data_IF_109855962593
#
_entry.id   IF_109855962593
#
_cell.length_a   1.000
_cell.length_b   1.000
_cell.length_c   1.000
_cell.angle_alpha   90.00
_cell.angle_beta   90.00
_cell.angle_gamma   90.00
#
_symmetry.space_group_name_H-M   'P 1'
#
loop_
_entity.id
_entity.type
_entity.pdbx_description
1 polymer ?
#
# COMPACT_ATOMS: atom_id res chain seq x y z
N UNK A 1 8.04 13.80 -11.63
CA UNK A 1 6.82 14.09 -11.63
C UNK A 1 7.30 13.15 -13.04
N UNK A 2 6.19 12.16 -13.48
CA UNK A 2 6.09 11.66 -14.32
C UNK A 2 6.07 12.48 -15.64
N UNK A 3 6.08 12.30 -17.05
CA UNK A 3 5.94 13.04 -17.98
C UNK A 3 4.83 12.69 -18.65
N UNK A 4 3.64 12.90 -19.54
CA UNK A 4 2.87 12.62 -20.46
C UNK A 4 3.63 11.57 -21.52
N UNK A 5 4.79 12.06 -22.24
CA UNK A 5 5.40 10.99 -23.08
C UNK A 5 5.73 9.69 -21.92
N UNK A 6 6.28 9.74 -20.76
CA UNK A 6 6.65 8.59 -20.12
C UNK A 6 6.21 8.14 -19.58
N UNK A 7 4.53 8.19 -19.59
CA UNK A 7 3.39 7.09 -19.38
C UNK A 7 3.04 6.75 -20.31
N UNK A 8 3.13 7.03 -21.54
CA UNK A 8 2.74 6.65 -22.64
C UNK A 8 3.30 5.39 -23.08
N UNK A 9 4.70 6.01 -23.29
CA UNK A 9 5.79 4.45 -22.94
C UNK A 9 5.26 3.59 -22.29
N UNK A 10 5.22 4.11 -21.26
CA UNK A 10 5.13 2.94 -19.85
C UNK A 10 3.84 2.06 -20.69
N UNK A 11 2.89 2.85 -21.27
CA UNK A 11 1.63 2.33 -20.92
C UNK A 11 1.42 1.36 -22.42
N UNK A 12 2.40 1.87 -23.85
CA UNK A 12 2.72 0.43 -24.48
C UNK A 12 3.56 -0.54 -23.85
N UNK A 13 4.37 -0.29 -23.34
CA UNK A 13 5.24 -1.58 -22.75
C UNK A 13 4.53 -2.45 -21.84
N UNK A 14 3.58 -1.54 -21.06
CA UNK A 14 2.73 -2.55 -20.21
C UNK A 14 1.69 -3.20 -21.05
N UNK A 15 1.24 -3.15 -21.99
CA UNK A 15 0.59 -3.65 -22.85
C UNK A 15 1.52 -4.94 -23.57
N UNK A 16 1.97 -4.73 -24.05
CA UNK A 16 3.24 -5.49 -24.44
C UNK A 16 3.71 -6.86 -23.45
N UNK A 17 3.39 -6.46 -21.91
CA UNK A 17 4.03 -7.33 -20.81
C UNK A 17 2.82 -7.55 -20.25
N UNK A 18 1.26 -7.62 -21.01
CA UNK A 18 0.42 -7.65 -20.17
C UNK A 18 -0.15 -8.91 -19.39
N UNK A 19 0.59 -9.83 -19.60
CA UNK A 19 0.88 -11.12 -18.74
C UNK A 19 1.95 -11.20 -17.31
N UNK A 20 2.34 -9.76 -17.47
CA UNK A 20 3.76 -9.83 -15.85
C UNK A 20 2.54 -8.42 -15.20
N UNK A 21 2.76 -8.83 -14.00
CA UNK A 21 2.02 -7.66 -13.01
C UNK A 21 3.22 -6.81 -13.11
N UNK A 22 3.03 -5.14 -13.02
CA UNK A 22 3.50 -4.32 -12.73
C UNK A 22 3.24 -3.99 -11.05
N UNK A 23 4.57 -4.02 -10.50
CA UNK A 23 4.75 -4.10 -8.94
C UNK A 23 5.39 -2.77 -8.59
N UNK A 24 4.91 -1.87 -8.04
CA UNK A 24 5.50 -0.87 -7.03
C UNK A 24 6.20 -1.25 -5.61
N UNK A 25 7.12 -0.75 -4.90
CA UNK A 25 7.39 -1.15 -4.07
C UNK A 25 7.74 0.88 -3.09
N UNK A 26 7.17 0.41 -1.92
CA UNK A 26 7.37 1.83 -1.27
C UNK A 26 7.21 1.59 -0.02
N UNK A 27 8.49 2.07 1.22
CA UNK A 27 8.95 1.99 2.02
C UNK A 27 8.56 2.91 2.65
N UNK A 28 8.27 2.81 4.03
CA UNK A 28 7.70 4.04 4.95
C UNK A 28 7.08 5.80 4.58
N UNK A 29 6.10 5.42 3.54
CA UNK A 29 5.21 6.53 3.09
C UNK A 29 4.87 7.12 4.18
N UNK A 30 4.75 7.04 5.57
CA UNK A 30 4.01 8.53 6.27
C UNK A 30 5.25 8.98 7.30
N UNK A 31 6.58 8.09 7.07
CA UNK A 31 7.77 8.56 7.87
C UNK A 31 7.91 9.84 7.64
N UNK A 32 8.01 11.20 8.76
CA UNK A 32 8.21 12.48 8.91
C UNK A 32 7.16 13.14 8.09
N UNK A 33 6.07 12.95 7.87
CA UNK A 33 4.70 13.71 7.41
C UNK A 33 3.72 13.78 7.87
N UNK A 34 3.00 15.19 7.35
CA UNK A 34 1.79 15.01 8.17
C UNK A 34 0.85 14.53 7.68
N UNK A 35 -0.30 14.74 8.71
CA UNK A 35 -1.60 13.51 7.82
C UNK A 35 -2.43 13.77 7.19
N UNK A 36 -2.51 14.66 6.59
CA UNK A 36 -2.94 15.09 5.54
C UNK A 36 -2.36 14.89 3.92
N UNK A 37 -1.14 14.86 4.54
CA UNK A 37 -0.30 14.75 3.26
C UNK A 37 -0.08 12.69 3.03
N UNK A 38 -0.26 11.98 4.38
CA UNK A 38 -0.47 10.89 4.22
C UNK A 38 -1.44 10.73 3.50
N UNK A 39 -3.06 10.74 3.74
CA UNK A 39 -4.03 10.74 3.34
C UNK A 39 -4.22 11.15 1.87
N UNK A 40 -3.44 11.97 1.66
CA UNK A 40 -3.50 12.12 -0.21
C UNK A 40 -2.66 11.14 -0.81
N UNK A 41 -1.60 10.65 -0.38
CA UNK A 41 -0.92 9.79 -0.89
C UNK A 41 -1.66 8.63 -0.79
N UNK A 42 -2.20 8.44 0.26
CA UNK A 42 -3.00 7.16 0.12
C UNK A 42 -4.17 6.93 -1.10
N UNK A 43 -4.84 8.60 -1.16
CA UNK A 43 -5.74 8.04 -2.47
C UNK A 43 -4.69 8.42 -3.90
N UNK A 44 -3.69 8.49 -3.74
CA UNK A 44 -2.49 8.31 -5.12
C UNK A 44 -2.37 6.90 -5.29
N UNK A 45 -2.17 5.99 -3.81
CA UNK A 45 -1.84 4.99 -4.19
C UNK A 45 -2.79 3.94 -4.69
N UNK A 46 -4.45 4.36 -4.52
CA UNK A 46 -5.65 3.59 -4.90
C UNK A 46 -5.78 4.08 -6.30
N UNK A 47 -5.71 5.07 -6.97
CA UNK A 47 -5.44 5.53 -8.46
C UNK A 47 -4.42 4.37 -8.98
N UNK A 48 -3.13 4.51 -8.31
CA UNK A 48 -2.17 3.63 -9.22
C UNK A 48 -2.72 2.04 -9.21
N UNK A 49 -3.27 1.68 -8.02
CA UNK A 49 -3.96 0.18 -8.42
C UNK A 49 -5.06 -0.08 -8.86
N UNK A 50 -5.46 0.97 -9.27
CA UNK A 50 -7.13 1.34 -9.84
C UNK A 50 -6.43 1.02 -11.34
N UNK A 51 -5.09 1.40 -11.72
CA UNK A 51 -4.74 1.06 -12.88
C UNK A 51 -3.63 -0.10 -13.01
N UNK A 52 -4.02 -0.66 -12.39
CA UNK A 52 -3.92 -2.36 -12.66
C UNK A 52 -2.46 -2.50 -11.95
N UNK A 53 -1.97 -1.58 -11.41
CA UNK A 53 -0.13 -1.88 -10.87
C UNK A 53 -0.35 -2.68 -9.20
N UNK A 54 0.26 -3.22 -9.24
CA UNK A 54 0.53 -4.23 -7.51
C UNK A 54 1.31 -3.26 -7.00
N UNK A 55 0.27 -2.51 -5.12
CA UNK A 55 1.56 -2.28 -4.71
C UNK A 55 2.07 -3.21 -3.49
N UNK A 56 3.28 -2.87 -3.16
CA UNK A 56 3.83 -3.61 -2.26
C UNK A 56 4.55 -2.09 -1.23
N UNK A 57 3.57 -2.24 0.31
CA UNK A 57 3.49 -1.28 0.62
C UNK A 57 4.39 -1.64 2.46
N UNK A 58 5.62 -1.42 2.28
CA UNK A 58 5.78 -1.80 4.11
C UNK A 58 5.85 -0.58 4.69
N UNK A 59 5.38 -0.88 6.05
CA UNK A 59 5.05 0.45 7.15
C UNK A 59 5.11 0.15 8.19
N UNK A 60 5.60 1.30 9.02
CA UNK A 60 5.84 0.22 10.68
C UNK A 60 4.00 1.17 11.49
N UNK A 61 3.56 2.48 10.79
CA UNK A 61 2.03 2.65 11.12
C UNK A 61 0.74 1.78 10.66
N UNK A 62 0.70 1.05 11.18
CA UNK A 62 -0.06 -0.01 11.17
C UNK A 62 -1.44 0.33 10.64
N UNK A 63 -1.75 1.74 11.36
CA UNK A 63 -3.61 2.33 11.07
C UNK A 63 -2.90 2.71 9.20
N UNK A 64 -2.04 3.18 8.96
CA UNK A 64 -1.56 4.31 7.41
C UNK A 64 -1.41 2.19 6.91
N UNK A 65 -1.21 1.38 7.19
CA UNK A 65 -1.16 0.15 6.09
C UNK A 65 -2.53 0.01 5.79
N UNK A 66 -3.50 -0.29 7.40
CA UNK A 66 -4.24 -1.25 6.45
C UNK A 66 -5.67 -0.26 6.09
N UNK A 67 -4.84 1.52 6.14
CA UNK A 67 -6.19 1.81 5.49
C UNK A 67 -5.96 2.06 3.90
N UNK A 68 -4.58 1.71 4.02
CA UNK A 68 -3.82 2.07 2.18
C UNK A 68 -3.89 0.95 1.58
N UNK A 69 -4.23 -0.33 1.99
CA UNK A 69 -4.28 -1.70 1.81
C UNK A 69 -5.28 -2.44 1.51
N UNK A 70 -5.44 -3.56 0.54
CA UNK A 70 -6.65 -4.76 0.31
C UNK A 70 -6.01 -5.48 1.21
N UNK A 71 -4.77 -6.48 1.50
CA UNK A 71 -3.93 -7.12 2.31
C UNK A 71 -3.06 -6.80 3.00
N UNK A 72 -2.79 -7.47 3.99
CA UNK A 72 -2.03 -6.82 5.39
C UNK A 72 -1.46 -7.90 5.96
N UNK A 73 0.05 -7.89 6.04
CA UNK A 73 0.43 -9.01 6.61
C UNK A 73 1.48 -8.40 7.69
N UNK A 74 1.14 -8.81 9.36
CA UNK A 74 1.98 -8.66 10.50
C UNK A 74 2.79 -9.19 10.52
N UNK A 75 4.11 -8.67 10.42
CA UNK A 75 5.60 -8.86 10.85
C UNK A 75 5.86 -8.14 12.04
N UNK A 76 6.34 -10.07 12.51
CA UNK A 76 7.10 -9.44 14.48
C UNK A 76 8.29 -10.32 14.36
N UNK A 77 9.49 -10.08 14.77
CA UNK A 77 10.60 -10.82 14.96
C UNK A 77 11.17 -11.66 13.66
N UNK A 78 11.12 -11.44 12.52
CA UNK A 78 11.03 -12.16 11.46
C UNK A 78 9.79 -12.90 11.08
N UNK A 79 8.66 -13.09 11.52
CA UNK A 79 7.57 -14.04 11.24
C UNK A 79 6.51 -12.97 11.29
N UNK A 80 5.83 -13.80 9.93
CA UNK A 80 4.07 -13.17 9.92
C UNK A 80 3.62 -13.67 11.06
N UNK A 81 2.78 -12.55 11.85
CA UNK A 81 1.69 -13.41 12.93
C UNK A 81 0.50 -13.11 12.50
N UNK A 82 0.21 -12.04 11.97
CA UNK A 82 -1.34 -11.80 11.47
C UNK A 82 -1.10 -11.63 9.50
N UNK A 83 -2.33 -12.14 9.25
CA UNK A 83 -2.43 -12.01 7.71
C UNK A 83 -4.13 -12.16 7.49
N UNK A 84 -4.37 -11.19 6.32
CA UNK A 84 -5.73 -10.90 5.95
C UNK A 84 -6.49 -9.57 5.31
N UNK A 85 -7.57 -9.54 4.67
CA UNK A 85 -7.46 -8.64 4.23
C UNK A 85 -7.92 -7.12 5.04
N UNK A 86 -7.08 -6.25 4.60
CA UNK A 86 -7.22 -5.02 5.53
C UNK A 86 -8.38 -4.73 6.38
N UNK A 87 -9.33 -4.91 5.85
CA UNK A 87 -10.33 -3.98 6.05
C UNK A 87 -11.03 -5.32 7.46
N UNK A 88 -10.58 -6.69 7.21
CA UNK A 88 -11.30 -7.42 8.70
C UNK A 88 -10.05 -7.19 9.91
N UNK A 89 -8.81 -6.68 9.61
CA UNK A 89 -7.85 -7.11 10.60
C UNK A 89 -7.93 -5.49 11.39
N UNK A 90 -8.40 -4.17 10.26
CA UNK A 90 -8.60 -3.01 11.27
C UNK A 90 -9.48 -3.28 12.56
N UNK A 91 -10.90 -4.31 12.29
CA UNK A 91 -11.79 -4.36 12.81
C UNK A 91 -10.93 -5.81 13.93
N UNK A 92 -10.21 -6.18 14.19
CA UNK A 92 -9.95 -7.13 14.88
C UNK A 92 -9.10 -6.64 16.68
N UNK A 93 -10.02 -7.61 17.30
CA UNK A 93 -9.57 -7.02 18.57
C UNK A 93 -8.02 -7.13 18.65
N UNK A 94 -7.36 -7.77 18.44
CA UNK A 94 -6.10 -8.16 18.93
C UNK A 94 -5.29 -7.12 17.97
N UNK A 95 -5.18 -6.60 16.96
CA UNK A 95 -4.72 -5.42 16.08
C UNK A 95 -5.19 -4.32 16.79
N UNK A 96 -6.24 -3.94 17.32
CA UNK A 96 -6.97 -2.95 17.92
C UNK A 96 -5.33 -2.62 19.05
N UNK A 97 -5.77 -3.51 19.80
CA UNK A 97 -4.91 -3.68 21.17
C UNK A 97 -3.95 -3.77 21.26
N UNK A 98 -2.89 -4.01 20.08
CA UNK A 98 -1.76 -4.51 20.13
C UNK A 98 -1.06 -2.64 19.63
N UNK A 99 -1.64 -2.28 18.02
CA UNK A 99 -1.51 -1.72 17.17
C UNK A 99 -1.77 -0.27 17.20
N UNK A 100 -3.38 -0.16 17.35
CA UNK A 100 -4.46 1.03 17.05
C UNK A 100 -4.63 1.91 18.52
N UNK A 101 -4.36 1.01 19.21
CA UNK A 101 -4.11 2.25 20.82
C UNK A 101 -5.79 1.93 21.48
N UNK A 102 -6.74 1.06 21.04
CA UNK A 102 -7.61 0.85 21.49
C UNK A 102 -8.02 -0.11 22.50
#
# INVERSE_FOLDING_TARGET
MARKNSLKAHEQRTRALMAAPVLMMIDEMSLGLAPVIVDQLTEVLAEIRNNGVTVLLVEQDVQVALRAADRAYVIENGRVTLAGAARELIYDPAVQQAYLGV
#
